data_IF_098390861158
#
_entry.id   IF_098390861158
#
_cell.length_a   1.000
_cell.length_b   1.000
_cell.length_c   1.000
_cell.angle_alpha   90.00
_cell.angle_beta   90.00
_cell.angle_gamma   90.00
#
_symmetry.space_group_name_H-M   'P 1'
#
loop_
_entity.id
_entity.type
_entity.pdbx_description
1 polymer ?
#
# COMPACT_ATOMS: atom_id res chain seq x y z
N UNK A 1 -31.43 43.37 34.89
CA UNK A 1 -30.58 42.46 34.45
C UNK A 1 -31.44 42.01 33.26
N UNK A 2 -30.64 42.31 32.00
CA UNK A 2 -31.42 42.45 30.39
C UNK A 2 -30.79 42.20 29.82
N UNK A 3 -30.83 40.82 29.12
CA UNK A 3 -30.20 40.77 27.60
C UNK A 3 -28.96 39.97 28.18
N UNK A 4 -27.86 40.55 28.62
CA UNK A 4 -26.39 40.34 28.73
C UNK A 4 -26.17 39.20 28.96
N UNK A 5 -26.92 39.02 30.54
CA UNK A 5 -26.15 37.84 31.06
C UNK A 5 -27.12 36.93 30.71
N UNK A 6 -28.09 37.04 29.99
CA UNK A 6 -28.68 35.33 29.72
C UNK A 6 -27.69 34.98 28.53
N UNK A 7 -27.21 36.10 27.54
CA UNK A 7 -26.28 35.84 26.39
C UNK A 7 -25.16 35.47 27.17
N UNK A 8 -24.37 35.84 28.01
CA UNK A 8 -23.20 35.81 28.55
C UNK A 8 -23.24 33.57 28.98
N UNK A 9 -24.13 33.70 29.73
CA UNK A 9 -24.48 32.25 30.07
C UNK A 9 -25.18 31.00 29.17
N UNK A 10 -25.46 31.92 27.84
CA UNK A 10 -25.35 31.27 26.52
C UNK A 10 -24.34 30.36 26.10
N UNK A 11 -23.87 31.46 25.84
CA UNK A 11 -21.75 31.63 25.58
C UNK A 11 -21.58 30.55 26.22
N UNK A 12 -21.03 30.66 27.75
CA UNK A 12 -20.47 29.97 28.57
C UNK A 12 -21.16 28.40 28.65
N UNK A 13 -22.38 28.19 28.29
CA UNK A 13 -23.06 26.51 27.94
C UNK A 13 -22.67 26.16 26.61
N UNK A 14 -22.27 26.69 25.80
CA UNK A 14 -22.10 26.65 24.59
C UNK A 14 -20.22 26.55 24.71
N UNK A 15 -19.97 26.75 25.08
CA UNK A 15 -18.23 26.92 25.53
C UNK A 15 -18.11 25.73 26.31
N UNK A 16 -19.00 25.48 27.38
CA UNK A 16 -18.80 24.20 28.00
C UNK A 16 -18.79 22.93 27.55
N UNK A 17 -19.72 22.72 26.22
CA UNK A 17 -20.06 22.05 25.41
C UNK A 17 -19.22 21.36 24.49
N UNK A 18 -18.35 22.39 23.99
CA UNK A 18 -17.27 22.04 23.70
C UNK A 18 -15.61 21.70 24.15
N UNK A 19 -15.91 22.04 25.71
CA UNK A 19 -14.65 22.07 26.50
C UNK A 19 -14.98 20.66 27.19
N UNK A 20 -15.45 19.81 26.97
CA UNK A 20 -15.49 18.38 27.53
C UNK A 20 -14.60 17.60 27.57
N UNK A 21 -13.70 17.21 28.59
CA UNK A 21 -12.59 16.94 28.83
C UNK A 21 -12.62 15.48 28.11
N UNK A 22 -11.16 14.82 27.29
CA UNK A 22 -11.14 13.56 27.04
C UNK A 22 -11.04 13.18 27.75
N UNK A 23 -11.84 12.15 27.58
CA UNK A 23 -12.35 10.97 29.13
C UNK A 23 -11.75 9.68 28.22
N UNK A 24 -10.81 9.13 29.01
CA UNK A 24 -10.33 7.46 29.21
C UNK A 24 -11.54 6.61 29.34
N UNK A 25 -11.80 5.41 28.80
CA UNK A 25 -12.55 4.41 29.13
C UNK A 25 -11.96 3.42 28.63
N UNK A 26 -12.50 2.08 29.57
CA UNK A 26 -12.02 0.87 28.82
C UNK A 26 -13.30 -0.01 29.18
N UNK A 27 -13.28 -1.06 27.96
CA UNK A 27 -14.21 -1.83 27.55
C UNK A 27 -13.72 -3.47 28.27
N UNK A 28 -14.26 -4.45 28.15
CA UNK A 28 -13.51 -5.50 28.61
C UNK A 28 -12.17 -5.88 27.51
N UNK A 29 -11.88 -5.72 26.56
CA UNK A 29 -10.66 -6.22 25.59
C UNK A 29 -9.95 -4.90 25.00
N UNK A 30 -10.59 -3.59 25.25
CA UNK A 30 -9.85 -1.94 24.69
C UNK A 30 -10.03 -0.84 25.57
N UNK A 31 -9.09 -0.29 25.72
CA UNK A 31 -8.74 1.30 26.14
C UNK A 31 -9.02 1.92 25.10
N UNK A 32 -10.00 3.01 25.12
CA UNK A 32 -9.94 4.33 24.10
C UNK A 32 -9.92 5.80 25.11
N UNK A 33 -9.62 6.32 24.46
CA UNK A 33 -9.77 7.85 24.18
C UNK A 33 -10.96 8.95 23.68
N UNK A 34 -11.79 9.09 24.16
CA UNK A 34 -12.98 9.70 23.67
C UNK A 34 -12.96 11.03 23.52
N UNK A 35 -13.09 11.80 22.35
CA UNK A 35 -13.47 13.49 21.85
C UNK A 35 -14.52 13.66 20.57
N UNK A 36 -15.14 14.48 20.90
CA UNK A 36 -16.26 14.91 19.70
C UNK A 36 -17.15 13.54 19.15
N UNK A 37 -17.42 12.66 20.29
CA UNK A 37 -18.26 11.55 19.56
C UNK A 37 -17.42 10.67 18.80
N UNK A 38 -16.54 10.79 19.06
CA UNK A 38 -15.99 9.88 18.23
C UNK A 38 -14.32 9.13 19.95
N UNK A 39 -13.85 8.11 18.86
CA UNK A 39 -12.97 7.18 20.27
C UNK A 39 -11.78 6.93 19.00
N UNK A 40 -10.28 6.91 20.01
CA UNK A 40 -9.57 6.55 19.63
C UNK A 40 -8.82 5.19 20.26
N UNK A 41 -9.06 3.81 19.88
CA UNK A 41 -8.35 3.37 20.48
C UNK A 41 -6.43 3.03 20.81
N UNK A 42 -6.32 3.06 22.39
CA UNK A 42 -5.11 3.76 22.93
C UNK A 42 -4.42 2.70 23.47
N UNK A 43 -5.47 1.35 23.96
CA UNK A 43 -4.60 0.24 24.33
C UNK A 43 -5.31 -0.85 24.32
N UNK A 44 -5.00 -2.49 24.28
CA UNK A 44 -5.97 -3.29 24.67
C UNK A 44 -5.30 -3.99 25.89
N UNK A 45 -6.35 -4.38 26.95
CA UNK A 45 -6.44 -4.75 27.91
C UNK A 45 -5.69 -6.20 28.45
N UNK A 46 -6.01 -7.35 27.55
CA UNK A 46 -5.49 -8.25 27.88
C UNK A 46 -4.13 -8.78 26.91
N UNK A 47 -2.93 -7.91 27.01
CA UNK A 47 -2.25 -8.22 25.91
C UNK A 47 -1.73 -9.54 25.93
N UNK A 48 -2.46 -10.52 26.48
CA UNK A 48 -2.05 -12.27 25.65
C UNK A 48 -3.46 -12.43 25.62
N UNK A 49 -4.44 -11.57 24.82
CA UNK A 49 -4.89 -12.56 23.79
C UNK A 49 -4.68 -12.63 22.33
N UNK A 50 -4.64 -14.11 21.76
CA UNK A 50 -4.60 -14.29 20.35
C UNK A 50 -5.34 -13.65 19.18
N UNK A 51 -6.35 -13.06 19.57
CA UNK A 51 -7.63 -12.43 18.58
C UNK A 51 -8.20 -11.47 18.77
N UNK A 52 -8.18 -10.01 18.28
CA UNK A 52 -8.88 -8.99 18.65
C UNK A 52 -9.65 -8.91 17.55
N UNK A 53 -11.18 -8.79 17.80
CA UNK A 53 -12.31 -8.65 16.71
C UNK A 53 -12.51 -6.78 17.44
N UNK A 54 -11.97 -5.74 16.27
CA UNK A 54 -12.66 -4.55 16.30
C UNK A 54 -13.51 -4.25 15.47
N UNK A 55 -14.61 -3.58 16.29
CA UNK A 55 -16.48 -2.80 15.99
C UNK A 55 -15.86 -1.92 15.62
N UNK A 56 -17.20 -0.90 14.72
CA UNK A 56 -17.12 0.42 14.54
C UNK A 56 -17.32 1.22 15.78
N UNK A 57 -17.54 0.72 16.86
CA UNK A 57 -18.08 1.53 18.16
C UNK A 57 -17.16 0.98 19.40
N UNK A 58 -16.62 2.03 20.11
CA UNK A 58 -16.24 2.36 21.67
C UNK A 58 -17.86 2.48 22.20
N UNK A 59 -18.53 0.87 23.25
CA UNK A 59 -19.57 0.76 23.95
C UNK A 59 -19.38 0.96 24.99
N UNK A 60 -19.75 1.63 26.44
CA UNK A 60 -19.83 1.68 27.48
C UNK A 60 -20.59 0.42 28.03
N UNK A 61 -19.66 -0.16 29.54
CA UNK A 61 -20.91 -1.45 30.06
C UNK A 61 -22.19 -1.95 29.91
N UNK A 62 -22.81 -0.58 30.11
CA UNK A 62 -24.20 -0.73 29.95
C UNK A 62 -24.75 -0.37 28.49
N UNK A 63 -24.25 -0.15 27.69
CA UNK A 63 -24.50 0.29 25.77
C UNK A 63 -24.93 1.58 25.94
N UNK A 64 -25.05 2.18 27.24
CA UNK A 64 -25.60 3.81 27.10
C UNK A 64 -25.62 4.86 26.17
N UNK A 65 -23.52 4.86 25.79
CA UNK A 65 -22.87 5.43 25.12
C UNK A 65 -22.35 4.88 23.90
N UNK A 66 -22.50 5.27 23.09
CA UNK A 66 -21.40 4.62 21.69
C UNK A 66 -21.02 5.82 21.04
N UNK A 67 -19.67 5.56 20.33
CA UNK A 67 -18.67 6.62 20.52
C UNK A 67 -17.98 5.68 19.10
N UNK A 68 -18.06 6.64 17.79
CA UNK A 68 -17.37 6.06 16.59
C UNK A 68 -15.98 5.64 16.82
N UNK A 69 -15.84 4.45 16.32
CA UNK A 69 -13.76 4.05 16.05
C UNK A 69 -13.85 4.62 14.97
N UNK A 70 -12.54 6.02 14.99
CA UNK A 70 -12.01 6.47 13.73
C UNK A 70 -10.77 5.82 13.67
N UNK A 71 -10.10 5.57 15.09
CA UNK A 71 -8.17 5.50 14.92
C UNK A 71 -7.81 4.30 16.17
N UNK A 72 -7.09 3.92 15.28
CA UNK A 72 -5.84 2.99 15.97
C UNK A 72 -5.07 4.04 16.74
N UNK A 73 -4.90 3.98 17.94
CA UNK A 73 -4.07 4.98 18.40
C UNK A 73 -2.35 4.42 17.86
N UNK A 74 -1.62 5.26 18.51
CA UNK A 74 -0.26 4.84 18.35
C UNK A 74 -0.01 4.00 19.79
N UNK A 75 0.84 3.07 19.39
CA UNK A 75 1.36 1.91 20.57
C UNK A 75 0.33 1.39 20.85
N UNK A 76 -0.63 1.38 20.57
CA UNK A 76 -2.60 0.69 20.88
C UNK A 76 -2.41 -0.71 21.18
N UNK A 77 -1.35 -1.69 20.37
CA UNK A 77 -0.91 -2.72 20.27
C UNK A 77 0.59 -3.27 20.87
N UNK A 78 0.91 -2.63 21.43
CA UNK A 78 2.34 -2.26 22.43
C UNK A 78 2.34 -3.16 23.57
N UNK A 79 3.46 -4.65 23.18
CA UNK A 79 3.60 -5.64 23.91
C UNK A 79 2.73 -6.44 23.49
N UNK A 80 1.96 -6.31 22.33
CA UNK A 80 0.51 -7.56 22.81
C UNK A 80 1.00 -8.46 22.08
N UNK A 81 0.82 -10.33 22.89
CA UNK A 81 0.97 -11.56 22.05
C UNK A 81 0.06 -11.67 20.70
N UNK A 82 -0.86 -11.04 20.83
CA UNK A 82 -2.21 -11.15 19.25
C UNK A 82 -1.19 -11.57 18.25
N UNK A 83 -2.30 -12.78 17.79
CA UNK A 83 -2.02 -13.38 16.13
C UNK A 83 -2.51 -12.63 15.03
N UNK A 84 -4.15 -12.56 15.26
CA UNK A 84 -4.80 -11.81 14.53
C UNK A 84 -5.76 -11.05 15.19
N UNK A 85 -5.92 -9.79 14.42
CA UNK A 85 -6.83 -8.58 14.48
C UNK A 85 -7.69 -8.19 12.86
N UNK A 86 -8.94 -8.87 13.71
CA UNK A 86 -10.01 -8.00 12.48
C UNK A 86 -10.60 -6.93 12.54
N UNK A 87 -10.89 -6.08 12.08
CA UNK A 87 -11.28 -5.11 12.16
C UNK A 87 -12.65 -4.57 11.43
N UNK A 88 -13.67 -4.46 11.61
CA UNK A 88 -15.08 -5.07 10.92
C UNK A 88 -15.92 -3.52 11.19
N UNK A 89 -16.20 -2.35 10.09
CA UNK A 89 -16.25 -1.05 10.41
C UNK A 89 -16.84 -1.07 8.79
N UNK A 90 -18.15 -0.32 8.39
CA UNK A 90 -18.66 0.03 7.16
C UNK A 90 -18.29 1.16 6.71
N UNK A 91 -17.55 2.37 7.83
CA UNK A 91 -16.93 3.59 6.97
C UNK A 91 -15.31 3.44 7.00
N UNK A 92 -14.69 4.23 7.96
CA UNK A 92 -13.46 4.70 7.47
C UNK A 92 -12.34 4.15 9.18
N UNK A 93 -11.42 3.96 8.94
CA UNK A 93 -10.32 3.88 10.29
C UNK A 93 -8.93 4.18 9.75
N UNK A 94 -8.60 4.79 11.14
CA UNK A 94 -6.98 6.17 10.94
C UNK A 94 -6.07 4.89 11.38
N UNK A 95 -5.34 4.11 10.88
CA UNK A 95 -3.91 3.49 11.89
C UNK A 95 -3.02 4.68 12.43
N UNK A 96 -2.46 5.34 13.57
CA UNK A 96 -1.67 6.22 14.08
C UNK A 96 -0.08 5.38 13.73
N UNK A 97 0.55 6.20 13.93
CA UNK A 97 2.25 5.54 14.45
C UNK A 97 2.33 4.55 15.04
N UNK A 98 3.40 3.28 14.22
CA UNK A 98 3.68 2.06 15.07
C UNK A 98 2.73 1.77 16.22
N UNK A 99 1.40 1.96 15.70
CA UNK A 99 0.24 0.83 16.30
C UNK A 99 0.30 -0.16 16.80
N UNK A 100 1.31 -1.15 16.12
CA UNK A 100 1.34 -2.29 16.36
C UNK A 100 2.98 -2.85 16.66
N UNK A 101 3.61 -1.96 16.87
CA UNK A 101 5.43 -1.61 17.79
C UNK A 101 5.32 -3.14 18.83
N UNK A 102 6.19 -3.95 19.26
CA UNK A 102 6.60 -4.91 19.92
C UNK A 102 5.41 -5.64 20.05
N UNK A 103 4.59 -6.18 18.82
CA UNK A 103 3.54 -7.55 18.73
C UNK A 103 3.92 -8.46 18.03
N UNK A 104 4.71 -9.07 18.30
CA UNK A 104 5.94 -10.13 17.88
C UNK A 104 5.18 -11.23 17.23
N UNK A 105 4.05 -11.35 17.56
CA UNK A 105 3.42 -12.52 16.89
C UNK A 105 1.74 -12.31 16.31
N UNK A 106 1.86 -10.99 15.79
CA UNK A 106 1.18 -10.72 15.06
C UNK A 106 1.30 -11.05 13.49
N UNK A 107 0.04 -11.61 13.26
CA UNK A 107 0.47 -12.60 11.88
C UNK A 107 -0.79 -12.11 10.68
N UNK A 108 -1.98 -11.64 10.90
CA UNK A 108 -3.33 -11.73 10.04
C UNK A 108 -3.92 -10.12 10.72
N UNK A 109 -3.66 -9.18 9.97
CA UNK A 109 -4.17 -7.86 9.94
C UNK A 109 -5.69 -8.32 8.57
N UNK A 110 -6.62 -8.69 9.20
CA UNK A 110 -7.94 -8.69 8.39
C UNK A 110 -8.55 -7.46 8.41
N UNK A 111 -9.00 -6.31 6.81
CA UNK A 111 -9.26 -4.98 7.07
C UNK A 111 -10.69 -5.08 6.24
N UNK A 112 -11.83 -5.18 7.04
CA UNK A 112 -13.53 -5.52 6.60
C UNK A 112 -13.94 -4.43 6.22
N UNK A 113 -13.08 -3.07 6.28
CA UNK A 113 -13.93 -1.84 6.07
C UNK A 113 -13.45 -1.02 4.97
N UNK A 114 -14.25 -0.21 4.73
CA UNK A 114 -14.65 0.46 3.26
C UNK A 114 -13.31 1.24 3.54
N UNK A 115 -12.75 2.20 4.39
CA UNK A 115 -11.44 3.04 4.26
C UNK A 115 -10.52 2.91 4.74
N UNK A 116 -9.42 3.18 5.10
CA UNK A 116 -8.06 2.66 5.78
C UNK A 116 -7.39 3.63 5.33
N UNK A 117 -7.04 4.67 6.40
CA UNK A 117 -5.83 5.31 6.20
C UNK A 117 -4.71 5.01 7.45
N UNK A 118 -3.43 5.40 6.95
CA UNK A 118 -2.09 5.07 8.11
C UNK A 118 -1.72 6.26 8.00
N UNK A 119 -0.70 6.50 9.00
CA UNK A 119 0.36 7.40 9.19
C UNK A 119 1.70 7.17 8.64
N UNK A 120 2.51 7.42 7.94
CA UNK A 120 3.79 6.87 6.81
C UNK A 120 4.64 6.07 8.31
N UNK A 121 4.18 5.98 9.19
CA UNK A 121 5.23 5.19 10.03
C UNK A 121 4.17 4.70 11.34
N UNK A 122 2.77 4.42 10.25
CA UNK A 122 2.12 3.36 11.50
C UNK A 122 2.04 1.60 11.69
N UNK A 123 3.07 1.23 10.93
CA UNK A 123 3.52 0.12 10.64
C UNK A 123 5.14 -0.25 11.05
N UNK A 124 5.61 0.94 11.17
CA UNK A 124 7.11 0.53 12.00
C UNK A 124 6.78 0.08 13.23
N UNK A 125 7.50 -1.30 13.63
CA UNK A 125 7.79 -2.09 14.39
C UNK A 125 7.05 -3.72 13.68
N UNK A 126 6.21 -3.40 12.63
CA UNK A 126 5.89 -4.52 12.49
C UNK A 126 6.43 -5.75 11.99
N UNK A 127 5.96 -6.58 12.18
CA UNK A 127 7.13 -8.12 12.54
C UNK A 127 6.51 -8.68 10.55
N UNK A 128 7.74 -9.22 10.07
CA UNK A 128 8.21 -9.84 9.33
C UNK A 128 7.31 -11.11 8.48
N UNK A 129 6.30 -11.43 9.95
CA UNK A 129 4.72 -12.53 9.80
C UNK A 129 3.99 -12.07 9.17
N UNK A 130 3.42 -10.27 9.05
CA UNK A 130 2.20 -9.77 9.18
C UNK A 130 1.69 -9.92 7.57
N UNK A 131 0.41 -10.14 7.73
CA UNK A 131 -0.26 -10.03 6.18
C UNK A 131 -1.56 -8.60 6.19
N UNK A 132 -1.81 -8.48 5.37
CA UNK A 132 -3.02 -7.49 5.29
C UNK A 132 -3.87 -8.77 4.45
N UNK A 133 -5.36 -8.43 4.44
CA UNK A 133 -6.11 -8.71 4.03
C UNK A 133 -7.59 -8.24 3.96
N UNK A 134 -8.70 -8.86 2.91
CA UNK A 134 -9.55 -7.78 3.17
C UNK A 134 -10.06 -6.62 2.53
N UNK A 135 -11.69 -6.09 2.21
CA UNK A 135 -11.85 -4.87 1.26
C UNK A 135 -11.47 -4.17 1.75
N UNK A 136 -10.46 -3.48 2.79
CA UNK A 136 -9.59 -2.45 3.05
C UNK A 136 -8.67 -2.09 2.69
N UNK A 137 -8.09 -3.27 2.10
CA UNK A 137 -6.54 -3.40 1.77
C UNK A 137 -6.48 -2.60 0.39
N UNK A 138 -7.38 -2.11 -1.02
CA UNK A 138 -7.26 -1.03 -1.79
C UNK A 138 -6.83 0.16 -1.41
N UNK A 139 -7.66 0.86 -0.25
CA UNK A 139 -7.71 2.12 0.24
C UNK A 139 -6.22 2.43 1.22
N UNK A 140 -6.26 1.33 2.00
CA UNK A 140 -4.86 1.59 2.80
C UNK A 140 -3.59 1.59 1.96
N UNK A 141 -3.41 1.19 0.88
CA UNK A 141 -2.46 1.27 -0.25
C UNK A 141 -2.31 2.01 -0.92
N UNK A 142 -3.57 2.69 -0.95
CA UNK A 142 -3.72 4.16 -2.30
C UNK A 142 -3.47 5.37 -1.34
N UNK A 143 -3.92 5.19 0.37
CA UNK A 143 -3.64 6.89 1.08
C UNK A 143 -2.15 6.18 1.58
N UNK A 144 -1.29 5.08 2.10
CA UNK A 144 0.02 5.00 2.18
C UNK A 144 0.85 5.42 1.23
N UNK A 145 0.38 5.13 -0.03
CA UNK A 145 1.21 5.42 -1.04
C UNK A 145 1.31 6.80 -1.48
N UNK A 146 0.40 7.56 -1.55
CA UNK A 146 0.10 9.13 -1.24
C UNK A 146 1.01 9.65 -0.61
N UNK A 147 0.69 9.44 0.83
CA UNK A 147 2.08 9.59 2.21
C UNK A 147 3.43 9.24 1.60
N UNK A 148 3.78 8.43 0.84
CA UNK A 148 4.98 7.77 0.87
C UNK A 148 5.33 8.87 -0.18
N UNK A 149 4.68 8.83 -1.23
CA UNK A 149 5.19 10.44 -2.44
C UNK A 149 5.92 11.53 -2.29
N UNK A 150 4.55 11.91 -1.17
CA UNK A 150 4.66 13.14 -0.57
C UNK A 150 6.03 13.19 0.19
N UNK A 151 6.00 12.58 1.06
CA UNK A 151 7.54 12.09 1.81
C UNK A 151 8.80 12.13 1.26
N UNK A 152 8.68 11.69 -0.45
CA UNK A 152 9.68 11.56 -1.19
C UNK A 152 10.06 13.00 -1.94
N UNK A 153 9.12 13.65 -2.02
CA UNK A 153 8.65 15.23 -2.54
C UNK A 153 8.28 14.94 -4.27
N UNK A 154 7.54 13.45 -4.76
CA UNK A 154 7.18 13.14 -5.99
C UNK A 154 5.42 13.48 -6.30
N UNK A 155 5.34 13.57 -7.36
CA UNK A 155 3.64 14.41 -7.67
C UNK A 155 2.94 12.82 -6.96
N UNK A 156 1.93 13.48 -6.71
CA UNK A 156 0.32 12.61 -6.68
C UNK A 156 -0.58 13.28 -7.72
N UNK A 157 -1.23 12.32 -8.00
CA UNK A 157 -2.30 12.78 -8.76
C UNK A 157 -2.06 13.76 -9.97
N UNK A 158 -1.04 13.34 -10.30
CA UNK A 158 -0.16 14.69 -11.71
C UNK A 158 -1.54 14.09 -12.87
N UNK A 159 -1.96 14.47 -13.59
CA UNK A 159 -2.04 14.64 -15.25
C UNK A 159 -0.99 13.79 -16.08
N UNK A 160 -0.62 12.95 -16.78
CA UNK A 160 0.18 12.56 -17.36
C UNK A 160 -0.22 12.61 -18.59
N UNK A 161 -1.48 13.14 -19.26
CA UNK A 161 -1.91 12.94 -20.49
C UNK A 161 -1.22 14.01 -21.34
N UNK A 162 -0.62 15.03 -21.26
CA UNK A 162 -0.69 16.22 -21.99
C UNK A 162 0.94 16.11 -21.68
N UNK A 163 1.67 15.33 -20.45
CA UNK A 163 3.16 15.70 -20.40
C UNK A 163 3.87 15.41 -21.29
N UNK A 164 5.42 16.09 -21.63
CA UNK A 164 6.65 15.58 -22.25
C UNK A 164 6.70 14.13 -21.96
N UNK A 165 7.28 13.20 -23.03
CA UNK A 165 7.96 12.27 -22.83
C UNK A 165 9.05 12.37 -22.11
N UNK A 166 10.28 13.64 -21.89
CA UNK A 166 10.90 13.49 -20.73
C UNK A 166 10.26 13.48 -19.65
N UNK A 167 9.07 14.58 -19.21
CA UNK A 167 8.91 14.53 -17.65
C UNK A 167 8.00 13.33 -17.49
N UNK A 168 7.24 12.25 -18.26
CA UNK A 168 6.62 11.13 -18.20
C UNK A 168 7.69 9.88 -17.89
N UNK A 169 9.00 9.88 -18.76
CA UNK A 169 9.74 8.83 -18.03
C UNK A 169 11.09 9.36 -16.78
N UNK A 170 10.92 10.74 -16.86
CA UNK A 170 11.95 11.10 -15.74
C UNK A 170 11.52 10.76 -14.28
N UNK A 171 9.93 11.04 -14.13
CA UNK A 171 9.38 10.96 -12.72
C UNK A 171 9.06 9.46 -12.65
N UNK A 172 8.92 8.38 -13.94
CA UNK A 172 8.96 7.07 -13.24
C UNK A 172 10.15 6.81 -13.07
N UNK A 173 11.44 7.08 -13.38
CA UNK A 173 12.90 7.08 -12.71
C UNK A 173 13.09 7.66 -11.77
N UNK A 174 12.55 8.84 -11.04
CA UNK A 174 12.97 9.38 -9.58
C UNK A 174 12.08 8.09 -8.67
N UNK A 175 10.67 7.65 -9.29
CA UNK A 175 9.64 6.73 -8.98
C UNK A 175 10.92 5.22 -8.62
N UNK A 176 11.58 4.77 -9.19
CA UNK A 176 12.12 3.53 -9.56
C UNK A 176 13.52 3.95 -8.21
N UNK A 177 14.25 5.14 -8.51
CA UNK A 177 15.22 5.00 -8.06
C UNK A 177 14.75 5.21 -6.11
N UNK A 178 13.84 6.32 -5.79
CA UNK A 178 13.28 6.08 -4.39
C UNK A 178 12.51 4.81 -4.08
N UNK A 179 11.71 3.60 -4.71
CA UNK A 179 11.78 2.33 -4.69
C UNK A 179 13.18 1.55 -4.31
N UNK A 180 13.87 1.63 -5.03
CA UNK A 180 15.33 0.82 -4.34
C UNK A 180 15.79 1.13 -3.83
N UNK A 181 15.77 2.62 -3.28
CA UNK A 181 16.45 3.50 -1.74
C UNK A 181 15.79 3.05 -0.71
N UNK A 182 14.20 3.03 -0.85
CA UNK A 182 13.53 2.58 0.33
C UNK A 182 13.11 1.60 0.79
N UNK A 183 13.09 0.44 -0.42
CA UNK A 183 12.78 -1.30 -0.29
C UNK A 183 14.23 -2.00 -0.29
N UNK A 184 13.73 -3.04 0.51
CA UNK A 184 14.82 -3.85 0.43
C UNK A 184 14.18 -5.61 -0.09
N UNK A 185 14.71 -6.16 -1.01
CA UNK A 185 14.25 -7.50 -1.42
C UNK A 185 14.38 -8.19 -0.34
N UNK A 186 13.78 -9.05 0.56
CA UNK A 186 13.70 -10.28 1.31
C UNK A 186 12.66 -11.17 1.21
N UNK A 187 12.89 -12.41 0.85
CA UNK A 187 11.98 -13.44 0.60
C UNK A 187 11.02 -14.63 1.64
N UNK A 188 12.12 -13.56 2.80
CA UNK A 188 11.39 -14.17 4.10
C UNK A 188 10.68 -13.98 4.68
N UNK A 189 9.60 -12.87 4.46
CA UNK A 189 8.48 -11.83 4.57
C UNK A 189 7.24 -13.06 4.36
N UNK A 190 6.34 -13.26 5.23
CA UNK A 190 5.39 -14.43 4.82
C UNK A 190 4.45 -14.05 3.82
N UNK A 191 4.14 -12.53 3.47
CA UNK A 191 3.06 -12.12 2.83
C UNK A 191 4.34 -11.94 1.51
N UNK A 192 5.36 -11.85 1.27
CA UNK A 192 6.06 -10.95 0.36
C UNK A 192 5.58 -10.51 -1.01
N UNK A 193 4.59 -10.90 -1.24
CA UNK A 193 4.14 -10.59 -2.50
C UNK A 193 2.85 -9.45 -2.24
N UNK A 194 2.31 -9.56 -0.92
CA UNK A 194 0.81 -8.16 -0.78
C UNK A 194 1.77 -7.07 -0.76
N UNK A 195 1.26 -5.85 -1.54
CA UNK A 195 1.75 -4.69 -1.33
C UNK A 195 1.63 -3.85 -0.50
N UNK A 196 0.93 -4.54 0.41
CA UNK A 196 0.47 -3.68 1.79
C UNK A 196 1.32 -4.23 2.66
N UNK A 197 2.07 -5.54 2.68
CA UNK A 197 3.11 -5.76 3.64
C UNK A 197 4.13 -5.35 2.81
N UNK A 198 4.15 -5.20 1.83
CA UNK A 198 6.34 -4.77 1.58
C UNK A 198 6.36 -3.10 1.37
N UNK A 199 5.12 -2.05 1.09
CA UNK A 199 4.65 -0.98 1.88
C UNK A 199 5.13 -0.68 2.76
N UNK A 200 4.36 -1.58 4.19
CA UNK A 200 4.41 -1.75 5.44
C UNK A 200 5.94 -1.49 6.13
N UNK A 201 6.39 -3.27 5.74
CA UNK A 201 7.61 -3.09 6.05
C UNK A 201 9.08 -3.26 4.84
N UNK A 202 8.47 -1.85 4.20
CA UNK A 202 9.58 -1.62 3.13
C UNK A 202 10.41 -2.68 2.61
N UNK A 203 9.82 -4.12 2.79
CA UNK A 203 10.19 -4.84 2.37
C UNK A 203 9.73 -6.38 1.78
N UNK A 204 10.05 -6.68 0.56
CA UNK A 204 9.23 -8.12 -0.19
C UNK A 204 10.28 -8.27 -0.81
N UNK A 205 9.16 -9.61 -1.82
CA UNK A 205 9.75 -10.34 -3.00
C UNK A 205 9.89 -9.57 -4.12
N UNK A 206 10.04 -10.05 -5.32
CA UNK A 206 10.23 -9.35 -6.92
C UNK A 206 8.91 -8.93 -6.82
N UNK A 207 8.08 -9.92 -7.12
CA UNK A 207 6.81 -9.61 -7.10
C UNK A 207 6.24 -8.58 -6.42
N UNK A 208 6.23 -8.80 -4.83
CA UNK A 208 6.19 -7.32 -4.14
C UNK A 208 6.18 -6.22 -4.08
N UNK A 209 7.78 -5.48 -4.75
CA UNK A 209 8.18 -4.29 -5.04
C UNK A 209 7.62 -4.07 -5.98
N UNK A 210 7.69 -4.87 -7.32
CA UNK A 210 6.90 -4.91 -8.33
C UNK A 210 5.39 -4.60 -8.29
N UNK A 211 4.89 -4.82 -8.07
CA UNK A 211 3.38 -4.29 -7.15
C UNK A 211 3.32 -3.19 -6.37
N UNK A 212 4.43 -2.47 -5.64
CA UNK A 212 4.78 -1.37 -4.57
C UNK A 212 4.83 -0.55 -6.04
N UNK A 213 6.26 -0.59 -6.98
CA UNK A 213 6.33 0.38 -7.85
C UNK A 213 4.99 0.45 -8.59
N UNK A 214 4.36 -0.23 -9.01
CA UNK A 214 2.85 -0.07 -9.57
C UNK A 214 2.29 0.64 -9.17
N UNK A 215 1.87 0.54 -7.64
CA UNK A 215 0.64 1.15 -6.79
C UNK A 215 1.06 2.53 -6.84
N UNK A 216 2.45 2.73 -6.56
CA UNK A 216 2.94 4.29 -6.34
C UNK A 216 2.99 5.14 -7.69
N UNK A 217 3.52 4.37 -8.68
CA UNK A 217 2.79 4.45 -10.22
C UNK A 217 1.81 5.37 -10.13
N UNK A 218 0.50 4.63 -10.37
CA UNK A 218 -0.64 5.10 -10.28
C UNK A 218 -1.10 6.27 -9.30
N UNK A 219 -0.77 6.01 -8.28
CA UNK A 219 -1.04 7.27 -7.15
C UNK A 219 -0.04 8.21 -7.76
N UNK A 220 1.00 8.24 -7.97
CA UNK A 220 1.74 9.46 -9.32
C UNK A 220 0.63 10.36 -9.99
N UNK A 221 -0.22 9.29 -10.82
CA UNK A 221 -0.92 10.17 -11.78
C UNK A 221 -0.81 8.71 -13.35
N UNK A 222 0.15 7.85 -13.29
CA UNK A 222 -0.05 6.91 -14.58
C UNK A 222 -1.14 6.35 -14.66
N UNK A 223 -1.24 6.01 -15.61
CA UNK A 223 -2.76 5.45 -16.24
C UNK A 223 -2.92 3.81 -15.98
N UNK A 224 -3.89 3.25 -15.73
CA UNK A 224 -3.98 1.63 -15.21
C UNK A 224 -3.03 1.08 -16.05
N UNK A 225 -3.09 1.02 -17.53
CA UNK A 225 -2.16 0.53 -18.49
C UNK A 225 -0.95 1.07 -18.57
N UNK A 226 -0.39 1.39 -18.59
CA UNK A 226 0.38 2.61 -18.73
C UNK A 226 1.92 1.58 -18.17
N UNK A 227 2.12 0.95 -16.46
CA UNK A 227 2.64 -0.15 -15.83
C UNK A 227 1.87 -1.25 -15.56
N UNK A 228 2.30 -2.46 -15.86
CA UNK A 228 2.14 -3.40 -15.52
C UNK A 228 2.89 -4.70 -14.36
N UNK A 229 2.84 -5.00 -13.59
CA UNK A 229 3.67 -6.08 -12.79
C UNK A 229 4.10 -6.78 -14.17
N UNK A 230 5.26 -7.52 -14.24
CA UNK A 230 5.72 -8.97 -14.85
C UNK A 230 6.30 -10.03 -14.52
N UNK A 231 6.69 -11.34 -15.26
CA UNK A 231 7.73 -11.96 -14.79
C UNK A 231 8.17 -12.69 -15.85
N UNK A 232 9.08 -13.65 -16.38
CA UNK A 232 9.62 -14.86 -16.72
C UNK A 232 8.58 -16.01 -16.48
N UNK A 233 7.81 -15.64 -15.69
CA UNK A 233 6.80 -17.26 -15.51
C UNK A 233 7.55 -17.68 -14.81
N UNK A 234 8.19 -17.70 -13.93
CA UNK A 234 9.15 -18.09 -12.64
C UNK A 234 9.44 -17.83 -11.63
N UNK A 235 11.04 -17.32 -11.67
CA UNK A 235 11.76 -16.90 -10.51
C UNK A 235 11.73 -15.06 -10.74
N UNK A 236 12.05 -14.22 -11.84
CA UNK A 236 11.77 -13.01 -11.94
C UNK A 236 10.96 -12.05 -12.17
N UNK A 237 10.31 -11.41 -11.21
CA UNK A 237 9.52 -10.42 -11.47
C UNK A 237 10.14 -9.03 -11.72
N UNK A 238 9.23 -7.98 -12.77
CA UNK A 238 10.03 -6.50 -12.91
C UNK A 238 8.46 -6.06 -13.15
N UNK A 239 8.46 -4.57 -13.88
CA UNK A 239 7.67 -4.05 -14.03
C UNK A 239 7.48 -3.70 -15.61
N UNK A 240 6.27 -3.71 -16.67
CA UNK A 240 6.32 -3.83 -17.76
C UNK A 240 5.55 -2.40 -17.90
N UNK A 241 6.62 -1.68 -18.59
CA UNK A 241 6.48 0.35 -18.16
C UNK A 241 6.16 0.77 -19.80
N UNK A 242 5.16 1.40 -19.98
CA UNK A 242 4.69 1.83 -20.99
C UNK A 242 5.73 3.47 -21.23
N UNK A 243 6.50 3.28 -22.31
CA UNK A 243 7.32 4.75 -22.19
C UNK A 243 6.91 5.41 -23.52
N UNK A 244 7.13 6.48 -23.52
CA UNK A 244 6.97 7.83 -24.32
C UNK A 244 8.40 8.11 -25.17
N UNK A 245 9.25 7.08 -25.03
CA UNK A 245 10.73 7.10 -26.09
C UNK A 245 10.73 7.78 -27.47
N UNK A 246 9.77 7.02 -28.13
CA UNK A 246 9.82 7.06 -29.32
C UNK A 246 8.77 8.02 -29.91
N UNK A 247 8.92 8.39 -31.09
CA UNK A 247 7.79 9.23 -31.36
C UNK A 247 7.24 8.50 -32.44
N UNK A 248 7.29 7.45 -32.74
CA UNK A 248 6.99 6.97 -33.72
C UNK A 248 5.58 6.41 -33.13
N UNK A 249 4.63 6.11 -34.62
CA UNK A 249 3.16 5.73 -33.92
C UNK A 249 3.03 4.51 -33.00
N UNK A 250 3.79 3.78 -32.96
CA UNK A 250 3.88 2.38 -32.62
C UNK A 250 3.75 2.23 -31.37
N UNK A 251 3.00 1.83 -29.99
CA UNK A 251 3.62 2.15 -28.55
C UNK A 251 4.33 0.88 -28.10
N UNK A 252 5.28 1.39 -27.14
CA UNK A 252 6.45 0.78 -26.86
C UNK A 252 6.53 -0.13 -25.48
N UNK A 253 6.39 -0.89 -25.10
CA UNK A 253 6.61 -0.92 -23.50
C UNK A 253 8.15 -1.92 -23.44
N UNK A 254 9.01 -1.59 -21.96
CA UNK A 254 10.07 -1.71 -21.30
C UNK A 254 10.36 -2.23 -20.23
N UNK A 255 10.67 -3.01 -20.01
CA UNK A 255 11.29 -3.74 -18.51
C UNK A 255 11.78 -2.61 -17.75
N UNK A 256 11.69 -2.26 -16.78
CA UNK A 256 12.02 -2.21 -15.59
C UNK A 256 11.81 -2.97 -14.16
N UNK A 257 13.37 -3.21 -14.07
CA UNK A 257 13.70 -4.36 -13.17
C UNK A 257 14.43 -3.30 -12.15
N UNK A 258 13.62 -3.32 -11.34
CA UNK A 258 14.21 -2.02 -9.94
C UNK A 258 15.66 -2.90 -9.25
N UNK A 259 15.23 -4.35 -9.07
CA UNK A 259 16.11 -4.89 -7.83
C UNK A 259 17.61 -5.11 -8.75
N UNK A 260 17.73 -5.54 -10.11
CA UNK A 260 18.64 -5.80 -10.52
C UNK A 260 19.00 -4.58 -11.44
N UNK A 261 18.42 -3.46 -11.16
CA UNK A 261 19.18 -1.97 -12.09
C UNK A 261 19.73 -1.48 -11.17
N UNK A 262 21.27 -1.15 -11.80
CA UNK A 262 22.08 0.03 -10.67
C UNK A 262 21.89 0.95 -10.79
N UNK A 263 21.15 1.91 -9.70
CA UNK A 263 21.13 3.56 -9.78
C UNK A 263 22.47 3.66 -9.22
N UNK A 264 23.20 4.62 -9.85
CA UNK A 264 24.12 5.44 -9.60
C UNK A 264 24.08 7.33 -9.65
N UNK A 265 24.74 7.84 -9.30
CA UNK A 265 24.77 9.37 -9.57
C UNK A 265 24.71 9.58 -10.96
N UNK A 266 25.11 9.01 -11.79
CA UNK A 266 24.75 9.51 -13.29
C UNK A 266 23.93 8.83 -13.76
N UNK A 267 23.49 7.84 -13.69
CA UNK A 267 22.48 6.99 -14.40
C UNK A 267 21.45 7.84 -14.73
N UNK A 268 21.64 7.63 -15.98
CA UNK A 268 20.77 8.58 -17.25
C UNK A 268 18.78 7.98 -17.02
N UNK A 269 17.99 8.82 -17.21
CA UNK A 269 16.45 8.46 -17.23
C UNK A 269 16.38 7.06 -18.06
N UNK A 270 17.12 7.21 -19.49
CA UNK A 270 16.99 5.47 -20.11
C UNK A 270 18.00 4.44 -19.28
N UNK A 271 18.25 4.35 -18.52
CA UNK A 271 19.45 3.50 -17.77
C UNK A 271 18.17 2.44 -17.13
N UNK A 272 17.10 2.66 -17.08
CA UNK A 272 16.17 2.00 -16.17
C UNK A 272 15.03 1.08 -16.82
N UNK A 273 14.97 1.71 -18.30
CA UNK A 273 14.01 0.73 -19.53
C UNK A 273 14.83 -0.07 -20.40
N UNK A 274 14.98 -1.35 -19.72
CA UNK A 274 15.74 -2.61 -20.56
C UNK A 274 14.71 -3.02 -22.12
N UNK A 275 14.78 -3.21 -22.94
CA UNK A 275 14.25 -3.96 -24.25
C UNK A 275 14.22 -5.48 -23.60
N UNK A 276 13.15 -5.95 -24.68
CA UNK A 276 12.58 -7.48 -24.73
C UNK A 276 13.80 -8.20 -24.93
N UNK A 277 15.12 -7.65 -25.41
CA UNK A 277 16.65 -8.45 -25.81
C UNK A 277 17.32 -7.94 -24.50
N UNK A 278 17.58 -6.86 -24.14
CA UNK A 278 18.70 -6.91 -22.85
C UNK A 278 17.90 -7.47 -21.33
N UNK A 279 17.00 -7.36 -21.66
CA UNK A 279 16.00 -8.02 -19.83
C UNK A 279 16.38 -9.85 -20.62
N UNK A 280 15.79 -10.23 -21.78
CA UNK A 280 16.23 -11.39 -22.22
C UNK A 280 17.73 -12.33 -21.51
N UNK A 281 18.92 -11.10 -22.05
CA UNK A 281 19.85 -11.44 -22.07
C UNK A 281 20.45 -11.69 -20.71
N UNK A 282 19.98 -10.84 -19.68
CA UNK A 282 19.84 -10.13 -18.26
C UNK A 282 19.66 -11.87 -17.74
N UNK A 283 18.08 -12.60 -17.99
CA UNK A 283 17.45 -13.75 -17.24
C UNK A 283 18.55 -14.69 -17.83
N UNK A 284 19.05 -14.77 -19.20
CA UNK A 284 19.90 -16.03 -19.76
C UNK A 284 21.38 -16.02 -19.22
N UNK A 285 21.97 -15.16 -18.84
CA UNK A 285 23.11 -15.01 -17.70
C UNK A 285 23.18 -15.66 -16.44
N UNK A 286 21.91 -15.96 -16.08
CA UNK A 286 21.37 -16.32 -14.79
C UNK A 286 21.15 -18.15 -15.27
N UNK A 287 20.00 -18.62 -15.98
CA UNK A 287 19.39 -19.68 -16.74
C UNK A 287 19.75 -20.31 -17.68
N UNK A 288 20.62 -19.91 -18.44
CA UNK A 288 21.57 -20.16 -20.23
C UNK A 288 20.27 -19.49 -20.95
N UNK A 289 20.72 -19.21 -22.04
CA UNK A 289 20.31 -19.03 -23.50
C UNK A 289 18.75 -19.54 -23.48
N UNK A 290 18.63 -21.06 -23.02
CA UNK A 290 17.81 -22.20 -23.87
C UNK A 290 16.76 -22.46 -22.30
N UNK A 291 17.01 -21.75 -21.74
CA UNK A 291 16.20 -21.39 -20.55
C UNK A 291 14.51 -21.25 -20.80
N UNK A 292 13.79 -21.89 -20.61
CA UNK A 292 12.20 -21.07 -20.74
C UNK A 292 11.59 -19.62 -20.02
N UNK A 293 12.83 -19.32 -19.21
CA UNK A 293 12.37 -18.20 -18.43
C UNK A 293 13.10 -17.18 -19.48
N UNK A 294 13.95 -17.41 -19.96
CA UNK A 294 14.64 -16.25 -21.39
C UNK A 294 13.60 -16.47 -22.45
N UNK A 295 12.81 -17.08 -22.29
CA UNK A 295 11.67 -16.93 -23.38
C UNK A 295 10.62 -16.11 -23.44
N UNK A 296 10.85 -14.55 -24.24
CA UNK A 296 10.22 -13.75 -24.03
C UNK A 296 8.24 -14.32 -24.47
N UNK A 297 8.17 -15.02 -25.22
CA UNK A 297 6.70 -15.85 -25.66
C UNK A 297 6.44 -16.18 -24.29
N UNK A 298 7.34 -16.70 -23.32
CA UNK A 298 6.66 -17.26 -21.83
C UNK A 298 6.17 -16.11 -21.05
N UNK A 299 6.67 -14.83 -21.25
CA UNK A 299 6.74 -13.42 -20.33
C UNK A 299 5.84 -13.45 -20.06
N UNK A 300 4.96 -12.80 -18.56
CA UNK A 300 3.51 -12.81 -18.00
C UNK A 300 3.60 -11.57 -17.32
N UNK A 301 1.80 -11.11 -17.53
CA UNK A 301 1.39 -10.09 -16.89
C UNK A 301 0.91 -10.80 -15.35
N UNK A 302 1.38 -10.22 -14.21
CA UNK A 302 -0.23 -10.40 -13.40
C UNK A 302 -1.16 -9.25 -13.15
N UNK A 303 -2.59 -10.13 -13.47
CA UNK A 303 -3.70 -9.82 -13.42
C UNK A 303 -4.17 -8.56 -12.22
N UNK A 304 -3.65 -9.72 -11.19
CA UNK A 304 -4.05 -9.18 -9.62
C UNK A 304 -3.30 -7.77 -9.07
N UNK A 305 -3.69 -6.85 -8.61
CA UNK A 305 -3.49 -5.78 -8.01
C UNK A 305 -2.21 -5.42 -6.81
N UNK A 306 -2.60 -6.55 -5.70
CA UNK A 306 -2.58 -6.12 -4.04
C UNK A 306 -1.75 -7.33 -3.50
N UNK A 307 -2.26 -8.99 -4.41
CA UNK A 307 -1.59 -9.88 -4.41
C UNK A 307 -1.99 -10.24 -2.66
N UNK A 308 -3.25 -10.12 -1.88
CA UNK A 308 -3.51 -10.58 -0.97
C UNK A 308 -4.80 -11.69 -0.98
N UNK A 309 -4.66 -12.25 -0.36
CA UNK A 309 -5.77 -13.57 -0.39
C UNK A 309 -7.20 -12.84 -0.09
N UNK A 310 -7.58 -13.74 -1.24
CA UNK A 310 -9.14 -13.55 -1.75
C UNK A 310 -9.64 -11.69 -1.95
N UNK A 311 -8.53 -11.35 -2.69
CA UNK A 311 -8.51 -10.48 -4.13
C UNK A 311 -9.16 -10.71 -5.19
N UNK A 312 -10.60 -10.23 -5.48
CA UNK A 312 -11.56 -10.74 -6.39
C UNK A 312 -10.96 -9.81 -7.57
N UNK A 313 -10.72 -10.98 -8.70
CA UNK A 313 -10.53 -10.04 -9.71
C UNK A 313 -11.88 -10.41 -10.49
N UNK A 314 -12.12 -10.03 -11.96
CA UNK A 314 -12.94 -10.36 -12.60
C UNK A 314 -12.74 -11.74 -13.28
N UNK A 315 -11.70 -11.93 -13.68
CA UNK A 315 -11.18 -13.50 -14.05
C UNK A 315 -10.63 -14.54 -13.10
N UNK A 316 -10.77 -15.23 -12.97
CA UNK A 316 -10.00 -16.60 -12.23
C UNK A 316 -8.43 -16.93 -12.43
N UNK A 317 -8.09 -16.04 -13.63
CA UNK A 317 -6.64 -16.02 -13.58
C UNK A 317 -6.00 -15.06 -13.08
N UNK A 318 -4.78 -15.05 -12.61
CA UNK A 318 -3.77 -14.58 -11.92
C UNK A 318 -3.02 -13.59 -13.15
N UNK A 319 -2.47 -14.48 -13.64
CA UNK A 319 -1.73 -13.98 -14.74
C UNK A 319 -1.86 -14.39 -16.10
N UNK A 320 -1.75 -13.46 -16.74
CA UNK A 320 -1.37 -13.58 -18.18
C UNK A 320 -0.64 -13.70 -19.01
N UNK A 321 -0.01 -14.62 -20.33
CA UNK A 321 0.45 -14.14 -21.70
C UNK A 321 0.61 -12.64 -22.11
N UNK A 322 1.88 -12.49 -21.64
CA UNK A 322 2.38 -10.16 -22.00
C UNK A 322 2.09 -10.22 -23.92
N UNK A 323 2.52 -11.30 -24.59
CA UNK A 323 2.48 -10.93 -25.85
C UNK A 323 0.95 -11.05 -26.35
N UNK A 324 0.12 -12.11 -25.76
CA UNK A 324 -1.07 -12.56 -25.85
C UNK A 324 -1.99 -10.95 -25.49
N UNK A 325 -1.73 -10.81 -24.83
CA UNK A 325 -2.54 -9.22 -23.88
C UNK A 325 -2.29 -8.00 -24.64
N UNK A 326 -1.09 -7.86 -25.44
CA UNK A 326 -0.47 -6.30 -26.50
C UNK A 326 -1.72 -7.04 -27.88
N UNK A 327 -1.23 -7.64 -27.96
CA UNK A 327 -2.56 -7.95 -29.33
C UNK A 327 -3.90 -7.98 -29.01
N UNK A 328 -4.53 -8.66 -28.27
CA UNK A 328 -5.72 -8.26 -27.76
C UNK A 328 -6.13 -7.12 -27.69
N UNK A 329 -5.48 -6.31 -26.90
CA UNK A 329 -5.92 -5.11 -26.57
C UNK A 329 -4.89 -4.29 -27.16
N UNK A 330 -4.55 -4.18 -28.50
CA UNK A 330 -3.98 -3.42 -29.29
C UNK A 330 -2.94 -2.31 -28.49
N UNK A 331 -2.48 -2.99 -27.90
CA UNK A 331 -1.72 -2.19 -26.36
C UNK A 331 0.12 -1.89 -26.83
N UNK A 332 0.16 -1.53 -28.02
CA UNK A 332 1.53 -1.92 -28.67
C UNK A 332 2.28 -3.20 -28.85
N UNK A 333 3.66 -2.96 -29.22
CA UNK A 333 4.81 -3.98 -28.95
C UNK A 333 5.91 -3.88 -27.82
N UNK A 334 6.61 -4.98 -27.38
CA UNK A 334 7.86 -5.03 -26.84
C UNK A 334 8.61 -3.90 -27.30
N UNK A 335 9.27 -3.41 -26.73
CA UNK A 335 10.57 -2.62 -26.96
C UNK A 335 11.73 -3.72 -27.45
#
# INVERSE_FOLDING_TARGET
>A
MKLFSLLSFALLSVSAVFSAPAYDFCDIAFCYSLKNNKATLVSVRDKNMDQYSIGPYAQSRNGSYKYVLEKIGSNAFDGSMVRSITINHDDQITFASKCFENAPYLKDIILNVGHVFADVDAFDGLTKYATFSGKGVPSLVEDYSKKLLQKWNLPVGKDYTNVSAYTFNKDLFKLAVKVKENFSHYDKVAAKDNVAVVLALKSGGNTGIARAFRMLARTMGYKYNDVHVGGDNGYYNWNYVYTRLDDNSNKKWYNVDILNTNFNKNSSVNSIFRTKYSQRMFIASKFGNDSPYANVDNWIIYVNEYGYYGEKLYSDQITENFYSWLVRNRAGVQA
#
